data_IF_298455908810
#
_entry.id   IF_298455908810
#
_cell.length_a   1.000
_cell.length_b   1.000
_cell.length_c   1.000
_cell.angle_alpha   90.00
_cell.angle_beta   90.00
_cell.angle_gamma   90.00
#
_symmetry.space_group_name_H-M   'P 1'
#
loop_
_entity.id
_entity.type
_entity.pdbx_description
1 polymer ?
#
# COMPACT_ATOMS: atom_id res chain seq x y z
N UNK A 1 -4.62 6.26 18.21
CA UNK A 1 -3.30 6.02 18.32
C UNK A 1 -2.56 6.28 19.02
N UNK A 2 -2.22 7.60 19.22
CA UNK A 2 -1.75 8.03 20.41
C UNK A 2 -1.96 7.84 21.65
N UNK A 3 -3.18 7.63 22.04
CA UNK A 3 -2.98 7.19 22.97
C UNK A 3 -3.06 5.26 23.36
N UNK A 4 -2.98 4.95 22.46
CA UNK A 4 -2.39 3.63 22.83
C UNK A 4 -1.17 3.27 22.72
N UNK A 5 -0.23 4.50 22.56
CA UNK A 5 1.31 4.01 22.69
C UNK A 5 1.82 4.13 24.21
N UNK A 6 2.38 3.33 24.49
CA UNK A 6 2.58 3.03 25.73
C UNK A 6 4.56 3.82 26.03
N UNK A 7 4.94 4.89 26.37
CA UNK A 7 5.83 5.52 26.52
C UNK A 7 6.99 4.79 27.42
N UNK A 8 8.36 4.63 26.89
CA UNK A 8 9.59 3.86 27.74
C UNK A 8 9.46 4.39 29.19
N UNK A 9 9.97 3.43 30.41
CA UNK A 9 10.08 3.69 31.91
C UNK A 9 10.66 5.15 31.74
N UNK A 10 9.99 6.11 32.77
CA UNK A 10 10.91 7.06 32.32
C UNK A 10 10.68 8.65 31.43
N UNK A 11 10.00 7.96 30.52
CA UNK A 11 9.92 9.40 29.44
C UNK A 11 8.42 9.91 30.32
N UNK A 12 8.01 11.16 29.83
CA UNK A 12 6.99 11.97 29.97
C UNK A 12 6.40 12.56 29.17
N UNK A 13 5.40 12.84 28.58
CA UNK A 13 4.62 13.72 27.75
C UNK A 13 4.59 15.01 27.54
N UNK A 14 5.32 15.48 26.78
CA UNK A 14 5.48 17.04 26.60
C UNK A 14 4.32 17.69 26.05
N UNK A 15 3.39 18.78 26.71
CA UNK A 15 2.29 19.32 26.31
C UNK A 15 2.52 20.06 25.08
N UNK A 16 3.98 20.12 24.15
CA UNK A 16 3.92 20.77 23.07
C UNK A 16 5.25 20.47 22.85
N UNK A 17 5.56 20.40 21.51
CA UNK A 17 6.71 20.53 20.41
C UNK A 17 7.73 20.98 21.36
N UNK A 18 8.92 20.20 21.51
CA UNK A 18 10.07 20.67 22.26
C UNK A 18 10.69 22.29 21.23
N UNK A 19 11.52 23.22 21.65
CA UNK A 19 12.68 23.68 21.01
C UNK A 19 13.60 24.29 22.08
N UNK A 20 15.07 23.75 21.44
CA UNK A 20 15.31 23.26 20.06
C UNK A 20 14.97 22.14 19.60
N UNK A 21 13.90 22.24 18.27
CA UNK A 21 13.80 20.46 17.49
C UNK A 21 14.80 20.21 17.28
N UNK A 22 15.43 18.53 17.25
CA UNK A 22 16.24 18.27 16.34
C UNK A 22 15.40 18.12 14.92
N UNK A 23 16.74 18.79 13.83
CA UNK A 23 16.60 18.13 12.57
C UNK A 23 15.49 17.16 11.76
N UNK A 24 16.12 16.28 12.44
CA UNK A 24 15.66 14.83 12.36
C UNK A 24 14.38 14.63 12.68
N UNK A 25 13.70 15.46 13.49
CA UNK A 25 12.45 15.35 14.04
C UNK A 25 11.20 16.64 13.04
N UNK A 26 11.73 17.39 12.49
CA UNK A 26 11.51 18.11 11.60
C UNK A 26 10.13 17.83 10.96
N UNK A 27 10.27 16.66 9.97
CA UNK A 27 9.28 15.84 9.58
C UNK A 27 9.02 14.63 10.04
N UNK A 28 7.82 14.00 9.69
CA UNK A 28 7.95 12.42 9.91
C UNK A 28 8.66 11.30 8.78
N UNK A 29 9.53 10.60 9.15
CA UNK A 29 10.22 10.08 8.44
C UNK A 29 9.87 9.36 7.45
N UNK A 30 8.40 8.88 7.12
CA UNK A 30 7.36 8.05 6.21
C UNK A 30 6.43 9.35 6.16
N UNK A 31 5.74 9.66 5.21
CA UNK A 31 4.11 9.88 4.92
C UNK A 31 3.61 8.88 4.13
N UNK A 32 2.75 8.85 4.42
CA UNK A 32 1.61 8.38 3.32
C UNK A 32 1.50 9.58 2.13
N UNK A 33 1.87 9.13 0.81
CA UNK A 33 1.67 9.99 -0.20
C UNK A 33 0.29 10.03 -0.05
N UNK A 34 -0.60 9.78 0.31
CA UNK A 34 -2.30 10.01 0.64
C UNK A 34 -2.81 11.68 0.90
N UNK A 35 -3.08 12.43 -0.56
CA UNK A 35 -3.75 13.88 0.36
C UNK A 35 -4.94 13.75 1.01
N UNK A 36 -5.35 12.52 1.65
CA UNK A 36 -6.36 12.38 2.41
C UNK A 36 -6.08 12.04 3.99
N UNK A 37 -4.84 12.22 4.20
CA UNK A 37 -3.72 11.74 5.34
C UNK A 37 -4.39 12.69 6.69
N UNK A 38 -4.93 12.17 7.56
CA UNK A 38 -5.27 12.93 9.04
C UNK A 38 -3.83 12.51 9.40
N UNK A 39 -3.11 13.69 10.35
CA UNK A 39 -2.23 13.54 11.07
C UNK A 39 -2.41 13.83 12.47
N UNK A 40 -1.91 13.18 13.82
CA UNK A 40 -1.73 13.91 15.11
C UNK A 40 -0.64 13.48 15.31
N UNK A 41 0.09 14.59 15.84
CA UNK A 41 1.26 14.64 16.56
C UNK A 41 1.79 14.59 17.85
N UNK A 42 1.98 13.59 18.57
CA UNK A 42 2.69 13.36 20.24
C UNK A 42 3.92 13.89 20.39
N UNK A 43 4.22 14.27 21.34
CA UNK A 43 6.07 14.82 21.97
C UNK A 43 6.32 13.67 23.11
N UNK A 44 7.24 12.98 23.39
CA UNK A 44 7.70 12.85 24.49
C UNK A 44 9.22 13.25 24.82
N UNK A 45 9.81 13.37 25.72
CA UNK A 45 11.28 12.93 26.16
C UNK A 45 11.14 12.36 27.12
N UNK A 46 13.00 11.59 26.83
CA UNK A 46 13.32 10.16 27.73
C UNK A 46 15.01 10.57 28.36
N UNK A 47 15.24 10.09 29.23
CA UNK A 47 16.49 9.81 29.49
C UNK A 47 17.44 9.19 28.76
N UNK A 48 16.46 8.21 28.45
CA UNK A 48 17.13 6.66 27.32
C UNK A 48 17.75 7.09 26.06
N UNK A 49 18.73 6.46 25.77
CA UNK A 49 19.21 6.78 24.29
C UNK A 49 18.08 6.74 23.23
N UNK A 50 17.93 6.97 22.00
CA UNK A 50 17.37 6.88 21.12
C UNK A 50 17.23 5.17 20.34
N UNK A 51 18.66 4.67 20.34
CA UNK A 51 18.38 3.21 20.17
C UNK A 51 17.60 2.26 21.39
N UNK A 52 18.05 2.82 22.63
CA UNK A 52 17.10 1.97 23.78
C UNK A 52 15.58 2.35 24.01
N UNK A 53 15.42 3.46 23.44
CA UNK A 53 13.50 3.79 23.04
C UNK A 53 13.50 3.13 22.01
N UNK A 54 13.87 2.64 21.00
CA UNK A 54 13.50 2.11 19.78
C UNK A 54 13.03 0.46 20.38
N UNK A 55 14.58 0.31 21.05
CA UNK A 55 14.61 -1.06 21.60
C UNK A 55 13.02 -1.24 22.75
N UNK A 56 13.14 -0.74 23.49
CA UNK A 56 11.79 -0.23 24.37
C UNK A 56 10.36 -0.51 23.87
N UNK A 57 10.37 0.25 23.01
CA UNK A 57 9.03 0.83 22.03
C UNK A 57 8.56 -0.94 21.24
N UNK A 58 9.88 -1.78 20.48
CA UNK A 58 9.17 -2.81 19.73
C UNK A 58 9.35 -3.97 20.39
N UNK A 59 10.03 -3.73 22.35
CA UNK A 59 9.36 -4.71 22.70
C UNK A 59 7.79 -4.63 23.51
N UNK A 60 7.39 -3.56 22.87
CA UNK A 60 6.36 -2.97 23.90
C UNK A 60 5.25 -2.41 22.53
N UNK A 61 4.80 -2.78 21.72
CA UNK A 61 3.93 -2.42 20.61
C UNK A 61 2.70 -1.96 21.57
N UNK A 62 2.32 -0.80 20.64
CA UNK A 62 0.90 0.06 21.31
C UNK A 62 -0.12 -1.02 21.11
N UNK A 63 -1.09 -1.00 21.82
CA UNK A 63 -2.28 -2.00 22.28
C UNK A 63 -2.94 -2.40 20.77
N UNK A 64 -3.29 -3.34 20.35
CA UNK A 64 -3.75 -3.65 19.37
C UNK A 64 -3.24 -3.40 17.86
N UNK A 65 -1.75 -2.89 17.98
CA UNK A 65 -1.29 -2.91 17.01
C UNK A 65 0.08 -4.00 16.68
N UNK A 66 0.47 -3.92 14.93
CA UNK A 66 1.28 -4.75 14.85
C UNK A 66 2.85 -4.08 13.69
N UNK A 67 4.20 -4.50 14.59
CA UNK A 67 4.95 -3.89 13.64
C UNK A 67 4.77 -3.90 12.24
N UNK A 68 5.07 -2.48 11.44
CA UNK A 68 4.82 -2.48 9.97
C UNK A 68 6.12 -2.22 9.26
N UNK A 69 6.87 -1.39 9.79
CA UNK A 69 8.31 -1.16 9.30
C UNK A 69 9.19 -0.55 10.60
N UNK A 70 10.38 -0.54 10.37
CA UNK A 70 11.41 -0.44 10.90
C UNK A 70 12.63 0.39 10.28
N UNK A 71 13.37 1.70 10.67
CA UNK A 71 14.82 1.86 10.18
C UNK A 71 15.96 1.86 11.26
N UNK A 72 16.78 1.80 11.07
CA UNK A 72 17.63 1.91 12.38
C UNK A 72 18.66 3.22 11.80
N UNK A 73 18.31 3.57 10.91
CA UNK A 73 18.74 5.30 10.92
C UNK A 73 20.12 5.41 9.95
N UNK A 74 20.29 6.12 9.28
CA UNK A 74 21.52 6.82 8.28
C UNK A 74 21.83 7.71 8.48
N UNK A 75 22.75 7.82 7.92
CA UNK A 75 23.72 9.29 7.59
C UNK A 75 22.35 10.77 7.10
N UNK A 76 21.42 10.01 6.34
CA UNK A 76 20.87 11.26 5.99
C UNK A 76 19.22 11.12 6.45
N UNK A 77 18.75 9.92 7.26
CA UNK A 77 17.51 9.52 7.53
C UNK A 77 17.32 8.92 9.22
N UNK A 78 16.70 9.57 9.82
CA UNK A 78 16.46 9.33 11.22
C UNK A 78 16.09 7.19 11.65
N UNK A 79 16.13 6.79 12.64
CA UNK A 79 15.66 5.75 13.09
C UNK A 79 14.30 6.14 13.16
N UNK A 80 13.77 5.03 13.23
CA UNK A 80 12.02 4.65 13.56
C UNK A 80 11.68 3.38 13.59
N UNK A 81 10.50 3.13 14.17
CA UNK A 81 9.93 2.44 13.93
C UNK A 81 7.76 2.94 14.07
N UNK A 82 7.47 1.74 13.16
CA UNK A 82 6.30 2.07 12.67
C UNK A 82 5.39 0.85 12.88
N UNK A 83 3.99 1.38 13.02
CA UNK A 83 2.92 0.23 13.81
C UNK A 83 1.80 0.62 12.81
N UNK A 84 1.22 -0.79 12.34
CA UNK A 84 0.04 -0.33 11.60
C UNK A 84 -1.28 -1.30 12.76
N UNK A 85 -2.76 -0.56 12.84
CA UNK A 85 -3.68 -0.56 13.41
C UNK A 85 -4.81 -1.66 12.63
N UNK A 86 -5.24 -2.91 13.30
CA UNK A 86 -6.56 -3.41 12.00
C UNK A 86 -7.96 -2.31 12.06
N UNK A 87 -8.34 -2.62 10.96
CA UNK A 87 -9.68 -2.24 10.38
C UNK A 87 -9.51 -0.78 9.96
N UNK A 88 -8.25 -0.17 10.32
CA UNK A 88 -8.03 1.50 9.74
C UNK A 88 -6.86 1.50 8.78
N UNK A 89 -6.55 1.91 8.18
CA UNK A 89 -5.59 2.65 7.22
C UNK A 89 -4.47 3.54 8.16
N UNK A 90 -4.56 3.11 9.43
CA UNK A 90 -3.77 3.95 10.23
C UNK A 90 -2.48 3.22 10.58
N UNK A 91 -1.44 4.40 10.96
CA UNK A 91 -0.31 3.63 11.48
C UNK A 91 0.23 4.80 12.40
N UNK A 92 0.82 4.32 13.39
CA UNK A 92 1.73 5.16 14.36
C UNK A 92 3.11 4.85 14.47
N UNK A 93 3.87 6.06 13.68
CA UNK A 93 5.42 5.91 13.51
C UNK A 93 6.09 6.49 14.86
N UNK A 94 6.93 6.22 15.58
CA UNK A 94 7.75 6.23 16.57
C UNK A 94 9.50 7.04 16.44
N UNK A 95 9.87 8.04 16.60
CA UNK A 95 10.83 8.41 15.89
C UNK A 95 11.57 9.25 17.09
N UNK A 96 12.73 8.31 17.57
CA UNK A 96 13.66 9.30 18.70
C UNK A 96 14.58 9.92 17.98
N UNK A 97 15.09 10.80 19.00
CA UNK A 97 16.53 11.60 18.44
C UNK A 97 16.27 12.63 19.88
N UNK A 98 18.29 12.65 19.50
CA UNK A 98 18.79 13.31 20.58
C UNK A 98 18.76 14.66 20.32
N UNK A 99 18.07 15.34 21.85
CA UNK A 99 17.72 17.16 21.89
C UNK A 99 19.28 17.69 22.06
N UNK A 100 19.11 18.92 22.26
CA UNK A 100 20.16 19.84 22.39
C UNK A 100 20.81 19.79 23.98
N UNK A 101 19.82 19.19 24.56
CA UNK A 101 20.10 18.81 26.15
C UNK A 101 20.81 17.37 26.43
N UNK A 102 20.91 17.02 25.65
CA UNK A 102 21.32 15.77 25.35
C UNK A 102 20.10 14.42 26.27
N UNK A 103 18.82 14.86 26.33
CA UNK A 103 17.70 13.81 26.02
C UNK A 103 17.47 14.12 25.01
N UNK A 104 16.14 12.74 24.86
CA UNK A 104 15.85 12.23 23.78
C UNK A 104 14.72 12.67 23.72
N UNK A 105 14.44 13.36 22.54
CA UNK A 105 13.04 13.34 22.01
C UNK A 105 12.56 13.03 21.43
N UNK A 106 11.21 12.33 21.64
CA UNK A 106 10.48 11.22 20.84
C UNK A 106 9.12 12.02 20.23
N UNK A 107 9.07 12.23 18.46
CA UNK A 107 8.24 12.33 17.64
C UNK A 107 6.96 11.11 18.06
N UNK A 108 6.06 11.53 17.66
CA UNK A 108 5.02 10.35 17.54
C UNK A 108 4.26 10.89 16.22
N UNK A 109 3.82 10.21 15.27
CA UNK A 109 2.95 10.58 14.17
C UNK A 109 2.02 9.56 14.26
N UNK A 110 1.07 9.68 14.10
CA UNK A 110 -0.12 9.01 14.13
C UNK A 110 -0.82 9.39 12.63
N UNK A 111 -1.04 8.87 11.97
CA UNK A 111 -1.76 8.87 10.55
C UNK A 111 -2.78 8.11 10.21
N UNK A 112 -3.69 8.39 9.56
CA UNK A 112 -5.02 7.72 8.82
C UNK A 112 -5.02 8.23 7.33
N UNK A 113 -5.31 7.30 6.76
CA UNK A 113 -5.75 7.54 5.09
C UNK A 113 -6.93 7.26 4.77
N UNK A 114 -7.69 7.98 4.92
CA UNK A 114 -9.02 8.25 4.16
C UNK A 114 -9.27 7.49 2.55
N UNK A 115 -9.88 6.53 2.84
CA UNK A 115 -10.20 6.07 1.16
C UNK A 115 -11.71 6.80 1.00
N UNK A 116 -12.09 7.19 -0.16
CA UNK A 116 -13.03 7.99 -0.14
C UNK A 116 -14.47 6.82 -0.42
N UNK A 117 -15.56 6.70 0.06
CA UNK A 117 -16.63 6.03 -0.43
C UNK A 117 -16.88 5.61 -1.59
N UNK A 118 -17.12 4.72 -2.68
CA UNK A 118 -17.49 4.70 -3.65
C UNK A 118 -18.62 5.68 -4.18
N UNK A 119 -18.92 6.35 -5.15
CA UNK A 119 -20.00 7.06 -5.44
C UNK A 119 -21.35 6.01 -5.56
N UNK A 120 -22.02 6.73 -5.10
CA UNK A 120 -23.63 6.26 -5.19
C UNK A 120 -23.85 6.17 -6.35
N UNK A 121 -24.81 4.47 -7.06
CA UNK A 121 -24.83 4.25 -8.15
C UNK A 121 -23.58 3.58 -8.84
N UNK A 122 -22.74 3.46 -8.80
CA UNK A 122 -21.51 3.09 -9.21
C UNK A 122 -21.58 1.02 -9.10
N UNK A 123 -22.12 0.68 -7.98
CA UNK A 123 -22.48 -0.75 -8.00
C UNK A 123 -22.92 -1.42 -9.34
N UNK A 124 -22.17 -2.37 -9.87
CA UNK A 124 -22.76 -3.01 -11.12
C UNK A 124 -24.29 -4.28 -10.43
N UNK A 125 -25.01 -4.22 -11.68
CA UNK A 125 -26.05 -4.98 -11.22
C UNK A 125 -25.70 -6.15 -11.79
N UNK A 126 -26.33 -7.64 -11.46
CA UNK A 126 -25.95 -8.84 -12.09
C UNK A 126 -26.98 -9.11 -13.30
N UNK A 127 -26.63 -8.46 -14.30
CA UNK A 127 -27.75 -8.85 -15.31
C UNK A 127 -26.56 -9.33 -16.37
N UNK A 128 -25.38 -9.39 -16.47
CA UNK A 128 -24.84 -10.25 -17.38
C UNK A 128 -24.63 -11.74 -17.87
N UNK A 129 -24.82 -12.55 -18.92
CA UNK A 129 -25.54 -13.47 -19.26
C UNK A 129 -24.17 -13.76 -18.89
N UNK A 130 -22.66 -13.80 -19.06
CA UNK A 130 -21.52 -14.37 -18.63
C UNK A 130 -20.11 -13.44 -18.53
N UNK A 131 -19.20 -14.28 -18.19
CA UNK A 131 -17.89 -13.15 -17.64
C UNK A 131 -16.76 -13.94 -18.68
N UNK A 132 -16.02 -13.69 -18.79
CA UNK A 132 -14.80 -13.75 -19.80
C UNK A 132 -13.68 -12.85 -19.08
N UNK A 133 -12.43 -13.69 -18.71
CA UNK A 133 -11.24 -13.43 -18.04
C UNK A 133 -10.15 -13.46 -18.79
N UNK A 134 -9.26 -12.53 -19.76
CA UNK A 134 -8.06 -12.70 -20.53
C UNK A 134 -7.09 -12.07 -19.79
N UNK A 135 -5.76 -12.77 -20.02
CA UNK A 135 -4.56 -12.14 -18.98
C UNK A 135 -3.88 -11.68 -19.95
N UNK A 136 -3.69 -10.47 -19.83
CA UNK A 136 -2.25 -9.94 -21.26
C UNK A 136 -0.85 -9.78 -20.89
N UNK A 137 0.01 -10.35 -21.11
CA UNK A 137 1.33 -9.77 -20.47
C UNK A 137 1.75 -8.78 -21.98
N UNK A 138 3.02 -7.74 -21.34
CA UNK A 138 3.45 -7.15 -21.74
C UNK A 138 3.57 -5.28 -21.28
N UNK A 139 4.57 -5.16 -21.22
CA UNK A 139 4.80 -3.60 -21.06
C UNK A 139 4.56 -2.77 -22.15
N UNK A 140 5.18 -3.45 -23.50
CA UNK A 140 5.97 -2.71 -24.72
C UNK A 140 4.27 -3.60 -25.67
N UNK A 141 3.52 -2.52 -26.50
CA UNK A 141 2.89 -3.20 -27.23
C UNK A 141 3.44 -3.62 -28.62
N UNK A 142 5.14 -3.44 -28.99
CA UNK A 142 6.19 -4.09 -29.90
C UNK A 142 6.65 -5.66 -28.97
N UNK A 143 5.96 -5.63 -28.13
CA UNK A 143 6.23 -6.87 -27.53
C UNK A 143 5.29 -8.16 -27.29
N UNK A 144 4.05 -7.52 -27.70
CA UNK A 144 2.67 -8.06 -27.41
C UNK A 144 3.19 -9.54 -27.65
N UNK A 145 2.62 -10.39 -26.48
CA UNK A 145 2.38 -11.74 -26.44
C UNK A 145 1.83 -12.78 -27.41
N UNK A 146 2.48 -13.48 -28.26
CA UNK A 146 1.59 -14.32 -29.23
C UNK A 146 0.19 -14.69 -28.67
N UNK A 147 -0.86 -14.99 -29.55
CA UNK A 147 -1.97 -15.41 -28.97
C UNK A 147 -1.99 -16.59 -28.41
N UNK A 148 -1.32 -17.50 -29.12
CA UNK A 148 -0.74 -18.58 -28.11
C UNK A 148 -0.49 -18.74 -26.61
N UNK A 149 -0.47 -17.59 -25.60
CA UNK A 149 0.01 -16.99 -24.72
C UNK A 149 -1.25 -16.35 -24.19
N UNK A 150 -2.14 -15.65 -24.44
CA UNK A 150 -3.32 -14.89 -24.38
C UNK A 150 -4.31 -16.40 -23.78
N UNK A 151 -4.34 -16.44 -22.06
CA UNK A 151 -5.66 -17.20 -21.37
C UNK A 151 -7.04 -16.59 -21.83
N UNK A 152 -8.05 -16.98 -22.37
CA UNK A 152 -9.01 -16.68 -22.44
C UNK A 152 -9.73 -17.66 -21.57
N UNK A 153 -10.45 -17.52 -20.37
CA UNK A 153 -11.48 -18.36 -19.78
C UNK A 153 -12.71 -17.83 -19.85
N UNK A 154 -13.67 -18.43 -19.87
CA UNK A 154 -15.44 -17.71 -19.58
C UNK A 154 -16.21 -18.66 -18.94
N UNK A 155 -17.05 -18.18 -18.24
CA UNK A 155 -18.13 -19.22 -17.25
C UNK A 155 -19.48 -18.22 -17.93
N UNK A 156 -20.53 -19.21 -18.24
CA UNK A 156 -21.87 -18.87 -18.13
C UNK A 156 -22.87 -19.35 -16.62
N UNK A 157 -21.74 -19.94 -15.54
CA UNK A 157 -22.93 -20.57 -14.77
C UNK A 157 -23.32 -19.00 -13.65
N UNK A 158 -24.46 -18.70 -13.49
CA UNK A 158 -24.92 -17.58 -12.84
C UNK A 158 -24.31 -17.41 -11.37
N UNK A 159 -23.88 -18.79 -10.71
CA UNK A 159 -22.99 -18.20 -9.45
C UNK A 159 -21.61 -17.60 -9.73
N UNK A 160 -21.15 -17.74 -10.91
CA UNK A 160 -19.60 -17.46 -11.28
C UNK A 160 -19.36 -15.85 -11.40
N UNK A 161 -20.92 -15.46 -12.56
CA UNK A 161 -21.09 -14.17 -12.92
C UNK A 161 -21.45 -13.50 -11.75
N UNK A 162 -22.45 -13.58 -10.83
CA UNK A 162 -22.53 -12.94 -9.60
C UNK A 162 -21.12 -12.91 -8.65
N UNK A 163 -20.71 -13.97 -8.45
CA UNK A 163 -19.40 -13.69 -7.54
C UNK A 163 -18.63 -12.53 -8.07
N UNK A 164 -18.12 -12.35 -9.23
CA UNK A 164 -17.08 -12.11 -9.74
C UNK A 164 -17.59 -10.25 -9.95
N UNK A 165 -19.07 -10.19 -10.06
CA UNK A 165 -19.62 -8.86 -9.85
C UNK A 165 -19.51 -8.51 -8.28
N UNK A 166 -20.04 -9.47 -7.43
CA UNK A 166 -19.68 -8.80 -6.38
C UNK A 166 -17.90 -8.73 -5.75
N UNK A 167 -17.51 -9.17 -6.09
CA UNK A 167 -15.70 -8.99 -6.12
C UNK A 167 -15.21 -7.56 -6.79
N UNK A 168 -16.00 -7.12 -7.51
CA UNK A 168 -16.25 -5.88 -8.23
C UNK A 168 -16.59 -5.00 -7.95
N UNK A 169 -17.92 -5.11 -7.02
CA UNK A 169 -18.68 -4.00 -6.39
C UNK A 169 -17.79 -3.66 -5.17
N UNK A 170 -17.01 -4.69 -4.31
CA UNK A 170 -15.80 -4.66 -2.99
C UNK A 170 -15.05 -3.84 -2.99
N UNK A 171 -14.51 -3.69 -4.55
CA UNK A 171 -13.20 -2.54 -5.19
C UNK A 171 -13.71 -1.63 -4.22
N UNK A 172 -12.22 -1.08 -3.71
CA UNK A 172 -12.04 0.04 -3.20
C UNK A 172 -11.53 1.13 -3.64
N UNK A 173 -11.85 2.57 -4.31
CA UNK A 173 -11.39 3.88 -4.61
C UNK A 173 -9.93 3.72 -4.04
N UNK A 174 -9.00 4.63 -5.08
CA UNK A 174 -7.52 4.05 -4.58
C UNK A 174 -7.55 5.54 -3.45
N UNK A 175 -6.76 5.46 -2.83
CA UNK A 175 -6.74 6.40 -2.08
C UNK A 175 -5.57 7.81 -2.91
N UNK A 176 -6.33 8.77 -2.68
CA UNK A 176 -5.44 9.92 -3.79
C UNK A 176 -4.38 10.35 -3.43
N UNK A 177 -3.44 10.93 -4.44
CA UNK A 177 -1.92 11.22 -3.58
C UNK A 177 -0.88 10.32 -4.80
N UNK A 178 0.23 10.89 -4.46
CA UNK A 178 1.56 10.10 -5.01
C UNK A 178 1.45 8.83 -4.41
N UNK A 179 2.46 8.15 -4.85
CA UNK A 179 3.02 6.41 -4.62
C UNK A 179 4.20 5.81 -5.18
N UNK A 180 4.87 5.54 -4.30
CA UNK A 180 6.18 5.30 -5.05
C UNK A 180 5.50 3.42 -5.39
N UNK A 181 5.16 2.83 -6.76
CA UNK A 181 4.66 1.73 -7.20
C UNK A 181 6.13 0.69 -7.50
N UNK A 182 6.01 -0.60 -7.08
CA UNK A 182 7.08 -1.46 -7.78
C UNK A 182 7.02 -1.32 -9.48
N UNK A 183 8.04 -1.30 -9.98
CA UNK A 183 7.82 -2.03 -11.36
C UNK A 183 7.29 -2.51 -11.55
N UNK A 184 6.18 -1.81 -12.52
CA UNK A 184 4.94 -2.68 -13.82
C UNK A 184 5.90 -3.70 -14.41
N UNK A 185 4.90 -4.45 -14.90
CA UNK A 185 5.70 -5.72 -15.68
C UNK A 185 4.73 -6.13 -16.77
N UNK A 186 3.58 -4.88 -16.72
CA UNK A 186 2.89 -4.84 -18.01
C UNK A 186 1.83 -5.72 -18.17
N UNK A 187 1.39 -6.61 -17.05
CA UNK A 187 0.52 -7.61 -17.10
C UNK A 187 -0.80 -7.06 -16.84
N UNK A 188 -1.57 -7.39 -17.49
CA UNK A 188 -2.84 -7.05 -17.22
C UNK A 188 -3.95 -8.00 -17.41
N UNK A 189 -4.99 -7.94 -16.66
CA UNK A 189 -5.90 -9.08 -16.47
C UNK A 189 -7.57 -8.10 -16.97
N UNK A 190 -8.03 -8.51 -17.96
CA UNK A 190 -9.04 -8.63 -18.86
C UNK A 190 -10.38 -8.47 -18.33
N UNK A 191 -11.08 -8.48 -17.68
CA UNK A 191 -12.26 -8.87 -17.31
C UNK A 191 -13.81 -8.40 -17.86
N UNK A 192 -14.19 -9.48 -18.96
CA UNK A 192 -15.40 -8.55 -20.02
C UNK A 192 -16.80 -9.09 -19.30
N UNK A 193 -17.89 -8.51 -18.25
CA UNK A 193 -19.28 -9.14 -18.40
C UNK A 193 -20.30 -8.07 -19.54
N UNK A 194 -20.68 -8.59 -20.48
CA UNK A 194 -21.06 -8.31 -21.71
C UNK A 194 -22.49 -7.56 -21.01
N UNK A 195 -22.74 -6.69 -21.56
CA UNK A 195 -24.19 -5.89 -21.42
C UNK A 195 -23.81 -5.44 -20.34
N UNK A 196 -22.96 -4.82 -19.16
CA UNK A 196 -22.45 -4.75 -17.97
C UNK A 196 -21.39 -4.13 -17.82
N UNK A 197 -20.08 -4.70 -18.19
CA UNK A 197 -18.77 -3.82 -17.57
C UNK A 197 -17.34 -4.35 -18.45
N UNK A 198 -16.71 -3.69 -18.54
CA UNK A 198 -15.40 -3.87 -18.86
C UNK A 198 -14.41 -3.46 -17.60
N UNK A 199 -13.51 -4.56 -17.40
CA UNK A 199 -12.28 -4.34 -15.86
C UNK A 199 -11.25 -4.77 -16.64
N UNK A 200 -10.56 -3.28 -16.68
CA UNK A 200 -8.45 -3.92 -16.42
C UNK A 200 -7.57 -3.86 -15.38
N UNK A 201 -7.18 -4.39 -14.87
CA UNK A 201 -6.64 -4.74 -13.61
C UNK A 201 -5.15 -4.90 -14.05
N UNK A 202 -4.58 -4.24 -12.80
CA UNK A 202 -2.82 -4.40 -13.25
C UNK A 202 -2.00 -5.56 -11.99
N UNK A 203 -1.88 -6.94 -12.73
CA UNK A 203 -1.01 -7.41 -11.93
C UNK A 203 0.12 -7.25 -10.73
N UNK A 204 0.89 -5.73 -12.18
CA UNK A 204 1.97 -5.36 -11.48
C UNK A 204 1.92 -3.60 -11.13
N UNK A 205 2.73 -3.12 -10.92
CA UNK A 205 3.17 -1.84 -10.64
C UNK A 205 2.25 -1.26 -8.93
N UNK A 206 1.28 -0.47 -9.26
CA UNK A 206 0.61 -0.29 -8.01
C UNK A 206 -0.70 -1.00 -7.91
N UNK A 207 -0.83 -1.83 -8.52
CA UNK A 207 -1.84 -2.68 -8.43
C UNK A 207 -3.82 -2.39 -8.43
N UNK A 208 -3.40 -1.09 -10.17
CA UNK A 208 -4.99 -0.65 -10.49
C UNK A 208 -5.78 -1.39 -10.86
N UNK A 209 -7.17 -1.05 -10.85
CA UNK A 209 -8.49 -1.81 -11.60
C UNK A 209 -9.00 -0.69 -12.17
N UNK A 210 -8.76 -0.42 -13.42
CA UNK A 210 -10.29 0.47 -14.12
C UNK A 210 -11.19 -0.37 -14.49
N UNK A 211 -12.23 0.12 -14.03
CA UNK A 211 -13.75 -0.52 -14.14
C UNK A 211 -14.55 0.43 -15.21
N UNK A 212 -14.91 -0.26 -16.05
CA UNK A 212 -15.99 0.84 -17.35
C UNK A 212 -17.47 0.59 -17.20
N UNK A 213 -18.39 0.63 -17.15
CA UNK A 213 -19.66 0.61 -17.13
C UNK A 213 -20.23 0.81 -18.66
N UNK A 214 -20.84 -0.46 -19.15
CA UNK A 214 -21.51 -0.05 -20.46
C UNK A 214 -22.01 1.49 -20.46
N UNK A 215 -22.76 2.00 -19.59
CA UNK A 215 -23.26 3.17 -19.81
C UNK A 215 -22.61 4.09 -18.41
N UNK A 216 -21.10 4.39 -18.46
CA UNK A 216 -20.58 5.18 -17.52
C UNK A 216 -19.17 5.38 -17.89
N UNK A 217 -18.63 6.50 -17.29
CA UNK A 217 -16.96 6.59 -17.12
C UNK A 217 -16.56 5.87 -16.46
N UNK A 218 -15.41 5.76 -16.98
CA UNK A 218 -14.17 4.79 -16.03
C UNK A 218 -14.19 5.31 -15.39
N UNK A 219 -13.90 4.07 -14.00
CA UNK A 219 -13.86 4.31 -12.38
C UNK A 219 -12.47 3.37 -12.58
N UNK A 220 -12.03 4.42 -11.54
CA UNK A 220 -10.60 4.28 -10.46
C UNK A 220 -10.83 3.21 -9.78
N UNK A 221 -9.52 2.17 -9.21
CA UNK A 221 -10.10 1.12 -8.48
C UNK A 221 -8.84 1.15 -7.84
N UNK A 222 -8.17 0.17 -6.05
CA UNK A 222 -7.37 -0.65 -5.99
C UNK A 222 -7.52 -1.96 -5.83
N UNK A 223 -6.79 -2.62 -5.65
CA UNK A 223 -6.92 -4.01 -5.31
C UNK A 223 -6.67 -5.09 -6.37
N UNK A 224 -6.12 -4.75 -7.59
CA UNK A 224 -5.94 -5.63 -8.52
C UNK A 224 -5.23 -6.94 -8.50
N UNK A 225 -4.43 -6.73 -7.76
CA UNK A 225 -3.55 -8.78 -6.80
C UNK A 225 -4.80 -9.21 -6.42
N UNK A 226 -5.58 -8.66 -5.48
CA UNK A 226 -6.31 -9.87 -4.74
C UNK A 226 -7.75 -10.06 -5.85
N UNK A 227 -8.36 -9.02 -6.35
CA UNK A 227 -8.91 -9.43 -7.47
C UNK A 227 -8.76 -10.29 -8.12
N UNK A 228 -7.83 -10.26 -9.10
CA UNK A 228 -7.19 -11.37 -9.99
C UNK A 228 -7.07 -12.60 -9.54
N UNK A 229 -6.34 -12.61 -7.95
CA UNK A 229 -6.24 -13.73 -7.47
C UNK A 229 -7.71 -14.95 -7.05
N UNK A 230 -8.72 -13.65 -7.07
CA UNK A 230 -10.20 -14.54 -6.32
C UNK A 230 -11.04 -14.87 -7.80
N UNK A 231 -10.92 -14.02 -8.57
CA UNK A 231 -10.96 -14.11 -10.35
C UNK A 231 -10.36 -15.61 -10.63
N UNK A 232 -9.34 -15.71 -10.77
CA UNK A 232 -8.59 -17.10 -11.34
C UNK A 232 -8.98 -18.24 -10.76
N UNK A 233 -9.16 -18.32 -9.15
CA UNK A 233 -9.69 -19.50 -8.05
C UNK A 233 -11.08 -19.89 -8.89
N UNK A 234 -12.21 -18.65 -9.22
CA UNK A 234 -13.52 -19.04 -9.60
C UNK A 234 -13.19 -19.90 -10.81
N UNK A 235 -12.71 -19.28 -12.00
CA UNK A 235 -11.84 -20.16 -12.80
C UNK A 235 -11.28 -21.17 -12.65
N UNK A 236 -10.63 -22.01 -11.88
CA UNK A 236 -9.68 -22.75 -11.68
C UNK A 236 -8.60 -22.29 -12.52
N UNK A 237 -7.96 -21.30 -12.54
CA UNK A 237 -6.80 -20.50 -13.36
C UNK A 237 -5.63 -20.44 -12.06
N UNK A 238 -4.29 -21.64 -12.58
CA UNK A 238 -3.16 -21.68 -11.58
C UNK A 238 -2.43 -20.41 -12.24
N UNK A 239 -1.68 -19.78 -11.73
CA UNK A 239 -1.15 -18.14 -11.69
C UNK A 239 0.24 -18.62 -11.02
N UNK A 240 1.42 -18.77 -11.70
CA UNK A 240 2.64 -18.78 -10.97
C UNK A 240 3.46 -17.57 -11.86
N UNK A 241 3.89 -16.49 -10.54
CA UNK A 241 4.62 -15.35 -11.02
C UNK A 241 5.98 -15.77 -10.93
N UNK A 242 6.13 -17.10 -10.72
CA UNK A 242 7.76 -17.29 -10.53
C UNK A 242 8.70 -16.82 -12.28
N UNK A 243 8.60 -16.26 -12.89
CA UNK A 243 9.44 -15.41 -13.66
C UNK A 243 9.87 -14.35 -12.87
N UNK A 244 10.93 -14.72 -12.39
CA UNK A 244 12.18 -13.80 -11.69
C UNK A 244 12.70 -12.58 -12.63
N UNK A 245 12.48 -11.31 -11.18
CA UNK A 245 13.35 -10.07 -12.29
C UNK A 245 14.31 -10.55 -12.90
N UNK A 246 15.00 -10.32 -13.87
CA UNK A 246 15.88 -10.49 -14.48
C UNK A 246 16.94 -9.83 -13.31
N UNK A 247 18.52 -10.30 -13.00
CA UNK A 247 19.38 -10.08 -11.86
C UNK A 247 19.57 -8.40 -12.28
N UNK A 248 19.18 -7.92 -11.11
CA UNK A 248 19.82 -6.55 -11.35
C UNK A 248 21.16 -6.41 -11.95
N UNK A 249 21.29 -5.67 -13.42
CA UNK A 249 22.22 -5.33 -14.12
C UNK A 249 23.43 -4.25 -12.81
N UNK A 250 24.28 -5.22 -11.61
CA UNK A 250 25.89 -4.78 -11.44
C UNK A 250 26.05 -3.74 -11.70
N UNK A 251 26.06 -2.43 -11.84
CA UNK A 251 26.85 -1.25 -12.02
C UNK A 251 28.24 -2.23 -11.90
N UNK A 252 29.08 -2.27 -13.02
CA UNK A 252 30.64 -2.52 -12.54
C UNK A 252 31.00 -0.61 -12.59
N UNK A 253 30.75 -0.38 -11.42
CA UNK A 253 31.93 0.62 -11.20
C UNK A 253 33.26 0.56 -11.48
N UNK A 254 33.56 1.05 -13.09
CA UNK A 254 35.03 1.46 -13.76
C UNK A 254 35.82 1.84 -12.26
N UNK A 255 36.79 1.49 -11.93
CA UNK A 255 37.86 1.96 -11.23
C UNK A 255 38.67 2.61 -12.00
N UNK A 256 38.57 3.85 -12.25
CA UNK A 256 39.72 4.77 -12.54
C UNK A 256 40.65 4.84 -11.75
N UNK A 257 41.89 4.49 -12.19
CA UNK A 257 43.20 4.64 -10.92
C UNK A 257 43.64 6.00 -12.07
N UNK A 258 44.14 6.64 -10.79
CA UNK A 258 45.02 7.71 -11.25
C UNK A 258 46.36 7.68 -10.10
#
# INVERSE_FOLDING_TARGET
MLAAFQPPPGAAEAGSRPDPLPSALGEPPMRSGAQTQVDAVGWYQSSESPDQVLAAVRAHPPTGSSLSAWSDGGSSAPAFVSFAFPGADGSLIVTPATGADGRTIIRLDADVDWTPSRPAGSALGYGAPSVSVVTITGLNPQFALPPAQTRVATATAPLIVHQVVDLLNALQPPIPGARSCPMDDGTRVRITLPGLATVDAEAGGCGGVTLTPQDGAPQHYAGAGDLITKVYALFGITWSRTGGLPPSIERTEASGTR
#
